data_IF_705381087074
#
_entry.id   IF_705381087074
#
_cell.length_a   1.000
_cell.length_b   1.000
_cell.length_c   1.000
_cell.angle_alpha   90.00
_cell.angle_beta   90.00
_cell.angle_gamma   90.00
#
_symmetry.space_group_name_H-M   'P 1'
#
loop_
_entity.id
_entity.type
_entity.pdbx_description
1 polymer ?
#
# COMPACT_ATOMS: atom_id res chain seq x y z
N UNK A 1 13.61 -75.90 -21.98
CA UNK A 1 13.50 -74.74 -22.54
C UNK A 1 12.80 -73.99 -21.43
N UNK A 2 13.49 -73.30 -20.52
CA UNK A 2 13.42 -72.90 -18.81
C UNK A 2 12.76 -71.41 -19.82
N UNK A 3 11.51 -70.55 -19.58
CA UNK A 3 11.90 -69.15 -19.75
C UNK A 3 12.01 -68.26 -18.36
N UNK A 4 12.87 -67.46 -18.00
CA UNK A 4 12.79 -66.77 -17.16
C UNK A 4 12.26 -65.46 -17.62
N UNK A 5 11.04 -65.48 -16.45
CA UNK A 5 10.78 -63.96 -16.69
C UNK A 5 11.17 -62.76 -15.18
N UNK A 6 11.75 -62.12 -15.86
CA UNK A 6 12.15 -61.04 -15.06
C UNK A 6 11.24 -59.71 -14.83
N UNK A 7 10.85 -59.83 -13.71
CA UNK A 7 9.59 -58.83 -13.60
C UNK A 7 10.70 -57.36 -13.19
N UNK A 8 10.12 -56.36 -13.63
CA UNK A 8 11.00 -55.29 -12.81
C UNK A 8 10.12 -54.03 -12.20
N UNK A 9 10.64 -54.57 -10.64
CA UNK A 9 10.12 -53.73 -9.62
C UNK A 9 10.36 -52.34 -9.75
N UNK A 10 9.16 -51.50 -10.09
CA UNK A 10 9.85 -49.75 -10.27
C UNK A 10 9.66 -49.37 -8.93
N UNK A 11 10.70 -49.12 -8.52
CA UNK A 11 11.19 -48.01 -7.52
C UNK A 11 10.62 -46.65 -7.54
N UNK A 12 9.15 -46.30 -7.33
CA UNK A 12 8.93 -44.94 -7.00
C UNK A 12 9.28 -44.59 -6.10
N UNK A 13 10.09 -43.33 -6.15
CA UNK A 13 11.13 -42.54 -5.42
C UNK A 13 10.02 -41.73 -4.73
N UNK A 14 8.93 -42.19 -3.49
CA UNK A 14 8.73 -40.80 -3.13
C UNK A 14 9.69 -39.86 -2.27
N UNK A 15 9.89 -38.80 -2.26
CA UNK A 15 10.72 -37.53 -1.86
C UNK A 15 10.11 -37.46 -1.02
N UNK A 16 10.06 -37.82 0.35
CA UNK A 16 9.55 -37.28 2.08
C UNK A 16 10.55 -36.03 1.73
N UNK A 17 9.80 -35.28 2.00
CA UNK A 17 10.22 -33.83 2.49
C UNK A 17 10.00 -33.89 3.97
N UNK A 18 10.87 -33.65 4.82
CA UNK A 18 10.73 -33.98 5.95
C UNK A 18 9.78 -33.03 6.89
N UNK A 19 9.33 -33.27 7.57
CA UNK A 19 7.60 -32.34 8.51
C UNK A 19 8.23 -31.07 8.81
N UNK A 20 9.58 -30.70 9.13
CA UNK A 20 10.42 -29.59 10.30
C UNK A 20 10.14 -28.16 8.57
N UNK A 21 11.14 -29.08 7.41
CA UNK A 21 11.10 -28.44 6.41
C UNK A 21 9.82 -27.55 5.64
N UNK A 22 8.98 -28.49 5.45
CA UNK A 22 7.16 -27.99 5.15
C UNK A 22 6.77 -26.87 6.12
N UNK A 23 7.13 -27.35 7.40
CA UNK A 23 6.73 -26.06 8.80
C UNK A 23 7.34 -24.89 8.51
N UNK A 24 8.65 -24.43 8.15
CA UNK A 24 9.15 -23.80 7.74
C UNK A 24 9.27 -23.11 6.60
N UNK A 25 8.48 -23.40 5.70
CA UNK A 25 8.57 -22.88 4.17
C UNK A 25 6.92 -22.31 4.58
N UNK A 26 6.14 -23.16 5.08
CA UNK A 26 4.52 -22.62 5.38
C UNK A 26 4.68 -21.12 5.80
N UNK A 27 5.67 -21.05 7.30
CA UNK A 27 6.15 -20.12 7.51
C UNK A 27 6.66 -18.73 6.73
N UNK A 28 7.46 -19.32 6.07
CA UNK A 28 8.31 -17.95 5.02
C UNK A 28 6.87 -17.49 4.36
N UNK A 29 6.25 -18.62 3.74
CA UNK A 29 5.20 -18.17 2.92
C UNK A 29 4.48 -17.19 3.81
N UNK A 30 3.74 -17.19 4.86
CA UNK A 30 3.08 -16.22 5.76
C UNK A 30 3.70 -14.71 5.64
N UNK A 31 5.03 -14.65 6.17
CA UNK A 31 6.33 -13.85 6.64
C UNK A 31 5.82 -13.11 5.22
N UNK A 32 6.07 -13.76 4.15
CA UNK A 32 6.65 -12.62 2.71
C UNK A 32 5.35 -12.30 2.67
N UNK A 33 3.96 -13.08 2.61
CA UNK A 33 2.10 -12.74 1.95
C UNK A 33 1.97 -11.35 3.28
N UNK A 34 2.33 -11.54 4.49
CA UNK A 34 2.18 -10.19 5.17
C UNK A 34 2.91 -9.13 5.01
N UNK A 35 3.73 -8.83 4.12
CA UNK A 35 4.34 -8.01 3.63
C UNK A 35 3.60 -7.25 2.64
N UNK A 36 2.50 -8.01 1.99
CA UNK A 36 1.92 -7.57 0.34
C UNK A 36 0.60 -7.06 0.91
N UNK A 37 0.25 -6.11 0.54
CA UNK A 37 -0.98 -5.32 0.30
C UNK A 37 -0.90 -5.44 -1.91
N UNK A 38 -2.72 -6.62 -1.79
CA UNK A 38 -3.08 -6.56 -3.09
C UNK A 38 -4.29 -5.93 -3.27
N UNK A 39 -3.97 -5.49 -4.28
CA UNK A 39 -5.65 -5.53 -5.59
C UNK A 39 -5.94 -6.25 -5.96
N UNK A 40 -7.27 -6.52 -5.88
CA UNK A 40 -7.73 -8.21 -6.56
C UNK A 40 -9.15 -7.35 -7.77
N UNK A 41 -10.19 -8.66 -8.35
CA UNK A 41 -10.93 -8.43 -9.24
C UNK A 41 -12.33 -8.53 -8.49
N UNK A 42 -13.27 -8.10 -8.44
CA UNK A 42 -14.43 -8.88 -7.95
C UNK A 42 -14.56 -7.96 -7.00
N UNK A 43 -16.41 -8.33 -6.88
CA UNK A 43 -17.29 -7.13 -5.61
C UNK A 43 -18.04 -8.11 -4.64
N UNK A 44 -17.09 -9.44 -4.35
CA UNK A 44 -17.16 -10.36 -3.11
C UNK A 44 -15.83 -11.66 -3.57
N UNK A 45 -16.21 -11.54 -1.84
CA UNK A 45 -14.86 -12.52 -1.49
C UNK A 45 -15.35 -13.92 -0.59
N UNK A 46 -15.86 -14.85 -1.41
CA UNK A 46 -16.60 -16.08 -1.23
C UNK A 46 -15.42 -16.87 -0.69
N UNK A 47 -15.44 -17.98 0.17
CA UNK A 47 -14.49 -19.04 0.64
C UNK A 47 -14.21 -19.60 -0.23
N UNK A 48 -14.45 -19.80 -1.70
CA UNK A 48 -13.97 -20.22 -2.48
C UNK A 48 -13.36 -19.32 -4.01
N UNK A 49 -13.60 -18.14 -3.45
CA UNK A 49 -12.71 -16.74 -4.20
C UNK A 49 -11.13 -17.22 -4.15
N UNK A 50 -10.48 -16.42 -5.13
CA UNK A 50 -9.14 -16.94 -5.34
C UNK A 50 -8.42 -15.70 -4.43
N UNK A 51 -9.11 -14.65 -3.84
CA UNK A 51 -8.42 -13.95 -3.17
C UNK A 51 -8.65 -14.16 -1.25
N UNK A 52 -9.41 -15.08 -1.07
CA UNK A 52 -9.84 -15.65 -0.07
C UNK A 52 -8.82 -16.74 0.12
N UNK A 53 -8.43 -17.48 -1.03
CA UNK A 53 -7.64 -18.49 -0.68
C UNK A 53 -6.27 -17.47 -0.26
N UNK A 54 -6.17 -16.74 -1.31
CA UNK A 54 -4.22 -16.08 -0.60
C UNK A 54 -4.58 -15.42 0.39
N UNK A 55 -5.33 -14.49 1.09
CA UNK A 55 -5.93 -14.33 2.33
C UNK A 55 -5.17 -15.18 3.13
N UNK A 56 -6.14 -16.15 3.36
CA UNK A 56 -5.86 -17.68 4.41
C UNK A 56 -4.31 -18.03 4.03
N UNK A 57 -3.49 -18.30 3.06
CA UNK A 57 -2.70 -19.19 2.63
C UNK A 57 -1.21 -18.41 2.53
N UNK A 58 -1.23 -17.28 2.55
CA UNK A 58 0.08 -16.01 2.61
C UNK A 58 -0.45 -15.32 4.09
N UNK A 59 -1.32 -15.04 4.37
CA UNK A 59 -1.67 -14.26 5.51
C UNK A 59 -1.62 -12.75 5.24
N UNK A 60 -2.23 -12.22 4.00
CA UNK A 60 -1.76 -10.41 3.58
C UNK A 60 -1.73 -9.88 4.79
N UNK A 61 -1.08 -8.60 4.50
CA UNK A 61 -1.26 -7.53 5.14
C UNK A 61 -2.39 -7.01 5.02
N UNK A 62 -2.43 -6.72 3.68
CA UNK A 62 -3.91 -6.34 3.18
C UNK A 62 -4.39 -6.26 2.09
N UNK A 63 -5.64 -5.59 1.84
CA UNK A 63 -5.89 -5.66 0.29
C UNK A 63 -6.22 -4.05 -0.02
N UNK A 64 -6.40 -3.53 -1.52
CA UNK A 64 -6.63 -2.23 -1.53
C UNK A 64 -8.20 -2.39 -2.47
N UNK A 65 -8.60 -1.49 -2.43
CA UNK A 65 -10.28 -1.33 -2.80
C UNK A 65 -10.41 -0.42 -4.17
N UNK A 66 -10.55 -0.30 -5.14
CA UNK A 66 -10.99 0.35 -6.16
C UNK A 66 -12.50 0.32 -6.66
N UNK A 67 -12.58 0.85 -6.74
CA UNK A 67 -14.42 1.84 -7.60
C UNK A 67 -14.48 1.58 -9.18
N UNK A 68 -13.96 1.30 -9.86
CA UNK A 68 -14.04 1.35 -11.73
C UNK A 68 -12.26 0.32 -12.06
N UNK A 69 -13.53 -0.92 -12.61
CA UNK A 69 -12.65 -2.06 -13.77
C UNK A 69 -11.96 -0.91 -14.14
N UNK A 70 -10.02 -1.37 -14.91
CA UNK A 70 -9.61 -0.51 -15.13
C UNK A 70 -9.54 -1.40 -16.99
N UNK A 71 -10.28 -2.33 -17.40
CA UNK A 71 -10.83 -3.04 -18.44
C UNK A 71 -12.24 -2.21 -18.90
N UNK A 72 -12.71 -1.89 -18.06
CA UNK A 72 -14.26 -1.43 -18.74
C UNK A 72 -14.69 -0.81 -17.04
N UNK A 73 -14.99 0.87 -17.79
CA UNK A 73 -14.71 2.05 -16.53
C UNK A 73 -16.43 2.13 -15.98
N UNK A 74 -17.06 1.71 -16.88
CA UNK A 74 -18.54 1.38 -16.46
C UNK A 74 -18.94 0.37 -15.62
N UNK A 75 -18.07 -0.58 -15.19
CA UNK A 75 -18.24 -1.83 -14.33
C UNK A 75 -17.12 -1.97 -13.02
N UNK A 76 -17.42 -2.00 -11.77
CA UNK A 76 -16.91 -1.82 -10.87
C UNK A 76 -15.88 -2.88 -10.34
N UNK A 77 -15.21 -2.24 -10.06
CA UNK A 77 -13.93 -3.31 -9.65
C UNK A 77 -14.39 -3.88 -8.54
N UNK A 78 -14.66 -3.36 -7.43
CA UNK A 78 -14.19 -3.84 -6.26
C UNK A 78 -15.77 -2.91 -5.49
N UNK A 79 -16.16 -1.65 -5.46
CA UNK A 79 -17.40 -1.08 -5.31
C UNK A 79 -18.17 -0.64 -6.04
N UNK A 80 -19.82 -1.32 -5.70
CA UNK A 80 -20.59 -1.03 -6.78
C UNK A 80 -21.66 0.03 -5.86
N UNK A 81 -21.92 -1.16 -4.83
CA UNK A 81 -23.11 0.02 -3.54
C UNK A 81 -22.43 -0.05 -2.41
N UNK A 82 -23.30 0.51 -1.36
CA UNK A 82 -22.75 0.50 -0.26
C UNK A 82 -23.02 -0.43 0.80
N UNK A 83 -23.93 -1.33 0.68
CA UNK A 83 -24.06 -2.43 1.11
C UNK A 83 -23.73 -3.71 0.57
N UNK A 84 -23.62 -3.37 -0.75
CA UNK A 84 -22.55 -4.34 -1.42
C UNK A 84 -21.13 -4.51 -0.76
N UNK A 85 -20.64 -3.49 -0.58
CA UNK A 85 -19.15 -3.04 -0.19
C UNK A 85 -19.15 -3.35 1.21
N UNK A 86 -20.16 -3.33 2.34
CA UNK A 86 -19.93 -3.83 3.35
C UNK A 86 -19.84 -5.15 3.45
N UNK A 87 -20.73 -6.18 2.37
CA UNK A 87 -20.74 -7.73 2.42
C UNK A 87 -19.35 -7.76 2.36
N UNK A 88 -18.52 -7.05 1.12
CA UNK A 88 -17.31 -7.67 0.35
C UNK A 88 -16.19 -7.38 1.77
N UNK A 89 -16.46 -6.47 2.57
CA UNK A 89 -15.12 -5.70 3.54
C UNK A 89 -15.46 -7.10 4.85
N UNK A 90 -16.61 -7.42 5.09
CA UNK A 90 -17.35 -8.82 5.92
C UNK A 90 -16.51 -9.78 5.66
N UNK A 91 -16.67 -10.44 4.35
CA UNK A 91 -16.21 -11.71 3.74
C UNK A 91 -14.61 -11.69 3.61
N UNK A 92 -14.58 -10.37 3.29
CA UNK A 92 -12.38 -10.39 3.78
C UNK A 92 -12.24 -10.38 4.45
N UNK A 93 -12.62 -10.12 5.76
CA UNK A 93 -12.25 -10.05 7.44
C UNK A 93 -12.75 -11.43 7.96
N UNK A 94 -13.80 -12.27 7.27
CA UNK A 94 -14.01 -13.81 7.46
C UNK A 94 -12.71 -14.80 6.79
N UNK A 95 -12.16 -13.94 5.94
CA UNK A 95 -10.79 -15.06 5.25
C UNK A 95 -10.11 -14.67 5.82
N UNK A 96 -9.12 -13.83 6.86
CA UNK A 96 -8.60 -13.50 8.09
C UNK A 96 -8.36 -14.59 9.00
N UNK A 97 -7.18 -14.68 9.36
CA UNK A 97 -7.56 -15.89 10.41
C UNK A 97 -7.93 -15.26 11.71
N UNK A 98 -6.86 -14.07 11.99
CA UNK A 98 -7.52 -12.65 13.02
C UNK A 98 -8.08 -11.50 12.92
N UNK A 99 -9.18 -12.01 12.25
CA UNK A 99 -9.87 -11.01 11.54
C UNK A 99 -9.24 -9.60 11.80
N UNK A 100 -7.89 -9.29 11.45
CA UNK A 100 -7.05 -8.04 11.23
C UNK A 100 -6.27 -7.74 9.70
N UNK A 101 -7.15 -7.82 8.96
CA UNK A 101 -6.82 -7.53 7.41
C UNK A 101 -7.14 -6.18 7.07
N UNK A 102 -5.47 -5.27 6.72
CA UNK A 102 -5.84 -3.85 6.25
C UNK A 102 -6.62 -3.82 5.18
N UNK A 103 -7.51 -3.59 5.05
CA UNK A 103 -9.02 -3.23 4.10
C UNK A 103 -8.55 -0.89 3.80
N UNK A 104 -8.21 -1.01 3.05
CA UNK A 104 -7.55 0.12 2.44
C UNK A 104 -8.37 0.31 0.86
N UNK A 105 -8.03 2.22 1.10
CA UNK A 105 -8.67 2.76 0.04
C UNK A 105 -8.23 3.98 -0.52
N UNK A 106 -8.16 5.23 -0.96
CA UNK A 106 -7.54 6.36 -1.54
C UNK A 106 -8.75 6.93 -1.35
N UNK A 107 -9.22 7.60 -0.24
CA UNK A 107 -10.38 8.67 0.22
C UNK A 107 -9.65 10.16 1.13
N UNK A 108 -8.59 10.74 -0.05
CA UNK A 108 -8.37 11.93 -0.09
C UNK A 108 -9.41 13.52 0.25
N UNK A 109 -10.72 12.68 -0.66
CA UNK A 109 -11.58 13.93 -1.08
C UNK A 109 -11.51 14.76 -2.38
N UNK A 110 -12.17 15.70 -2.80
CA UNK A 110 -12.01 16.34 -4.05
C UNK A 110 -11.92 15.36 -5.35
N UNK A 111 -11.21 15.04 -5.99
CA UNK A 111 -10.98 14.13 -7.28
C UNK A 111 -10.14 12.36 -6.47
N UNK A 112 -9.82 12.58 -5.57
CA UNK A 112 -9.14 11.29 -4.75
C UNK A 112 -10.40 10.51 -4.37
N UNK A 113 -11.16 9.85 -4.37
CA UNK A 113 -12.22 9.01 -3.82
C UNK A 113 -12.45 8.07 -4.52
N UNK A 114 -12.80 6.93 -3.39
CA UNK A 114 -13.68 5.70 -4.06
C UNK A 114 -15.14 5.66 -3.58
N UNK A 115 -15.47 6.27 -2.72
CA UNK A 115 -17.00 6.23 -1.93
C UNK A 115 -17.32 7.50 -2.66
N UNK A 116 -17.69 6.97 -3.78
CA UNK A 116 -18.93 8.54 -4.69
C UNK A 116 -20.11 8.20 -4.67
N UNK A 117 -20.95 9.02 -4.77
CA UNK A 117 -22.27 9.56 -4.46
C UNK A 117 -23.14 8.52 -5.94
N UNK A 118 -22.49 8.30 -6.68
CA UNK A 118 -23.07 6.98 -7.52
C UNK A 118 -23.60 5.62 -7.24
N UNK A 119 -22.00 5.15 -6.03
CA UNK A 119 -22.45 3.89 -5.36
C UNK A 119 -23.25 4.28 -3.92
N UNK A 120 -24.03 5.68 -3.55
CA UNK A 120 -24.89 5.40 -2.36
C UNK A 120 -24.02 5.88 -1.66
N UNK A 121 -22.69 6.80 -1.19
CA UNK A 121 -21.99 7.35 -0.63
C UNK A 121 -22.30 8.87 -0.56
N UNK A 122 -21.63 9.94 0.09
CA UNK A 122 -22.13 10.82 0.29
C UNK A 122 -21.20 11.42 -0.88
N UNK A 123 -19.92 11.12 -1.06
CA UNK A 123 -19.14 10.94 -2.88
C UNK A 123 -19.00 12.86 -2.71
N UNK A 124 -19.13 13.88 -1.89
CA UNK A 124 -19.33 15.44 -1.99
C UNK A 124 -18.04 15.95 -1.32
N UNK A 125 -16.63 14.76 -0.60
CA UNK A 125 -15.53 15.60 0.48
C UNK A 125 -15.02 16.58 -0.60
N UNK A 126 -14.55 17.22 -0.05
CA UNK A 126 -13.94 18.99 -0.52
C UNK A 126 -12.23 18.46 -0.36
N UNK A 127 -11.72 18.45 -1.48
CA UNK A 127 -10.29 18.56 -1.63
C UNK A 127 -9.40 19.39 -0.31
N UNK A 128 -8.28 19.18 -0.28
CA UNK A 128 -7.42 19.88 0.77
C UNK A 128 -7.55 20.98 0.75
N UNK A 129 -7.11 21.91 -0.68
CA UNK A 129 -6.73 23.23 -1.03
C UNK A 129 -8.22 23.62 -0.83
N UNK A 130 -9.75 23.40 -0.19
CA UNK A 130 -10.83 23.95 -0.25
C UNK A 130 -11.17 23.86 1.58
N UNK A 131 -10.73 22.83 1.82
CA UNK A 131 -10.84 22.20 2.86
C UNK A 131 -10.04 23.55 4.16
N UNK A 132 -8.65 24.11 3.76
CA UNK A 132 -8.16 25.40 4.34
C UNK A 132 -8.79 26.61 4.35
N UNK A 133 -10.12 26.66 3.53
CA UNK A 133 -10.70 27.61 3.88
C UNK A 133 -11.85 27.82 4.50
N UNK A 134 -12.43 26.46 5.11
CA UNK A 134 -13.15 26.41 6.24
C UNK A 134 -12.95 26.34 7.42
N UNK A 135 -14.07 26.96 8.51
CA UNK A 135 -13.49 27.00 9.59
C UNK A 135 -13.47 25.45 10.22
N UNK A 136 -12.89 25.35 11.35
CA UNK A 136 -12.41 24.43 12.28
C UNK A 136 -13.54 23.04 12.55
N UNK A 137 -14.64 24.08 12.61
CA UNK A 137 -15.90 22.92 13.06
C UNK A 137 -16.31 22.46 11.98
N UNK A 138 -15.97 23.08 10.73
CA UNK A 138 -16.92 22.38 9.56
C UNK A 138 -15.58 21.65 8.85
N UNK A 139 -14.39 21.48 9.28
CA UNK A 139 -13.44 20.97 9.01
C UNK A 139 -13.67 19.21 9.40
N UNK A 140 -13.45 19.58 11.09
CA UNK A 140 -13.82 18.34 11.90
C UNK A 140 -15.08 17.83 11.69
N UNK A 141 -16.02 18.13 11.06
CA UNK A 141 -17.21 17.61 10.57
C UNK A 141 -17.23 17.05 9.47
N UNK A 142 -16.64 17.36 8.54
CA UNK A 142 -15.83 17.03 7.54
C UNK A 142 -15.65 15.47 7.75
N UNK A 143 -14.11 15.38 8.06
CA UNK A 143 -13.59 14.53 8.16
C UNK A 143 -14.26 13.43 9.27
N UNK A 144 -15.36 13.86 9.65
CA UNK A 144 -15.64 12.84 11.42
C UNK A 144 -16.70 12.20 10.28
N UNK A 145 -17.43 12.44 9.02
CA UNK A 145 -18.62 12.03 8.60
C UNK A 145 -17.46 10.73 7.43
N UNK A 146 -16.86 11.65 6.90
CA UNK A 146 -15.76 10.62 6.22
C UNK A 146 -15.46 9.54 6.76
N UNK A 147 -14.33 9.81 7.91
CA UNK A 147 -14.18 8.71 9.02
C UNK A 147 -15.57 7.02 9.23
N UNK A 148 -16.79 8.19 9.88
CA UNK A 148 -18.05 7.13 9.79
C UNK A 148 -18.09 6.60 8.62
N UNK A 149 -18.33 7.01 7.30
CA UNK A 149 -18.85 6.32 5.66
C UNK A 149 -17.50 5.52 6.02
N UNK A 150 -16.49 5.26 6.03
CA UNK A 150 -15.15 4.32 5.95
C UNK A 150 -15.68 3.22 6.94
N UNK A 151 -15.17 3.79 8.39
CA UNK A 151 -16.00 2.75 8.99
C UNK A 151 -17.00 1.78 8.78
N UNK A 152 -18.21 2.75 8.63
CA UNK A 152 -19.46 2.09 8.26
C UNK A 152 -19.37 1.09 7.21
N UNK A 153 -18.65 1.20 6.31
CA UNK A 153 -18.60 -0.20 5.18
C UNK A 153 -17.24 -0.92 5.33
N UNK A 154 -17.00 -1.07 6.79
CA UNK A 154 -15.37 -2.22 7.26
C UNK A 154 -14.34 -1.70 6.65
N UNK A 155 -14.07 -0.47 5.65
CA UNK A 155 -12.54 -0.02 5.75
C UNK A 155 -12.37 0.63 6.75
N UNK A 156 -11.05 -0.13 7.42
CA UNK A 156 -10.17 0.21 8.41
C UNK A 156 -8.75 0.92 8.08
N UNK A 157 -8.59 1.14 7.04
CA UNK A 157 -7.05 2.16 6.23
C UNK A 157 -7.03 2.80 4.84
N UNK A 158 -7.38 4.42 5.27
CA UNK A 158 -7.01 5.09 4.03
C UNK A 158 -5.63 5.52 3.50
N UNK A 159 -5.47 5.49 2.69
CA UNK A 159 -4.02 6.01 2.25
C UNK A 159 -4.01 7.43 2.33
N UNK A 160 -4.16 8.15 2.84
CA UNK A 160 -4.13 9.39 3.35
C UNK A 160 -3.67 9.91 4.59
N UNK A 161 -3.87 11.13 5.15
CA UNK A 161 -3.94 12.03 3.92
C UNK A 161 -2.29 12.72 3.45
N UNK A 162 -2.48 13.38 2.25
CA UNK A 162 -1.40 13.89 1.49
C UNK A 162 -0.71 15.02 2.74
N UNK A 163 0.59 15.00 2.41
CA UNK A 163 1.17 16.30 3.00
C UNK A 163 2.38 16.19 2.05
N UNK A 164 2.19 16.30 1.07
CA UNK A 164 3.39 17.15 -0.35
C UNK A 164 2.46 18.79 0.05
N UNK A 165 3.39 19.33 -0.22
CA UNK A 165 3.57 21.12 0.07
C UNK A 165 3.29 21.73 -1.30
N UNK A 166 2.48 22.87 -1.62
CA UNK A 166 2.12 23.41 -2.69
C UNK A 166 3.09 24.08 -3.02
N UNK A 167 4.21 23.77 -3.27
CA UNK A 167 5.39 24.75 -4.23
C UNK A 167 5.98 25.22 -5.56
N UNK A 168 5.00 24.11 -6.16
CA UNK A 168 5.27 24.06 -7.42
C UNK A 168 3.66 24.32 -8.16
N UNK A 169 3.48 24.94 -9.00
CA UNK A 169 1.90 25.53 -9.51
C UNK A 169 2.03 24.44 -10.94
N UNK A 170 3.02 24.39 -11.81
CA UNK A 170 3.46 23.15 -12.67
C UNK A 170 2.71 21.56 -11.98
N UNK A 171 2.77 21.29 -10.87
CA UNK A 171 2.44 20.10 -10.50
C UNK A 171 0.84 20.23 -10.79
N UNK A 172 0.75 19.23 -11.95
CA UNK A 172 -0.78 18.78 -12.35
C UNK A 172 -0.84 17.66 -10.99
N UNK A 173 -0.38 17.12 -10.70
CA UNK A 173 -1.13 16.12 -9.78
C UNK A 173 -1.56 16.47 -7.98
N UNK A 174 -0.44 17.05 -7.78
CA UNK A 174 -1.02 17.85 -6.24
C UNK A 174 -1.39 19.08 -6.45
N UNK A 175 -1.18 20.35 -6.91
CA UNK A 175 -1.59 21.68 -7.32
C UNK A 175 -2.76 21.41 -8.28
N UNK A 176 -2.37 21.09 -9.30
CA UNK A 176 -3.61 21.24 -10.64
C UNK A 176 -4.86 20.33 -9.72
N UNK A 177 -4.80 19.28 -8.72
CA UNK A 177 -6.09 18.19 -8.41
C UNK A 177 -6.16 19.19 -7.45
N UNK A 178 -5.62 19.91 -6.76
CA UNK A 178 -5.74 20.81 -4.94
C UNK A 178 -5.37 19.83 -3.90
N UNK A 179 -5.13 18.98 -3.88
CA UNK A 179 -4.48 17.87 -3.28
C UNK A 179 -3.86 18.34 -2.17
N UNK A 180 -3.15 19.23 -1.57
CA UNK A 180 -2.30 20.05 -0.69
C UNK A 180 -3.32 20.33 0.31
N UNK A 181 -2.97 20.64 1.57
CA UNK A 181 -3.47 22.22 2.34
C UNK A 181 -2.12 23.14 2.21
N UNK A 182 -1.05 23.51 1.33
CA UNK A 182 -0.86 24.43 0.95
C UNK A 182 1.00 24.57 1.33
N UNK A 183 1.99 25.63 1.23
CA UNK A 183 3.13 25.42 0.98
C UNK A 183 4.06 25.34 2.55
N UNK A 184 3.11 26.00 3.06
CA UNK A 184 3.40 26.19 5.02
C UNK A 184 3.87 24.65 5.41
N UNK A 185 4.50 24.09 6.18
CA UNK A 185 4.73 22.56 6.37
C UNK A 185 4.01 22.22 7.58
N UNK A 186 4.21 23.49 8.46
CA UNK A 186 3.22 23.82 9.51
C UNK A 186 1.46 23.58 9.48
N UNK A 187 0.79 24.68 8.54
CA UNK A 187 -0.33 24.41 8.22
C UNK A 187 -0.90 22.93 7.84
N UNK A 188 -0.18 22.71 6.90
CA UNK A 188 0.06 21.43 6.34
C UNK A 188 0.11 20.25 7.67
N UNK A 189 0.88 20.35 8.36
CA UNK A 189 0.85 19.15 9.43
C UNK A 189 -0.45 19.50 10.28
N UNK A 190 -1.01 20.93 10.70
CA UNK A 190 -2.16 21.01 11.45
C UNK A 190 -3.29 20.61 10.83
N UNK A 191 -3.49 20.77 9.65
CA UNK A 191 -4.83 20.30 8.91
C UNK A 191 -4.69 18.41 8.38
N UNK A 192 -3.79 17.96 8.47
CA UNK A 192 -3.13 16.54 8.30
C UNK A 192 -3.44 15.45 9.87
N UNK A 193 -2.89 16.51 10.99
CA UNK A 193 -3.30 16.64 12.11
C UNK A 193 -4.90 16.48 12.58
N UNK A 194 -5.89 16.91 12.32
CA UNK A 194 -7.36 17.07 12.16
C UNK A 194 -7.82 15.64 11.54
N UNK A 195 -7.16 15.52 10.35
CA UNK A 195 -7.90 14.47 9.26
C UNK A 195 -7.54 13.03 10.14
N UNK A 196 -6.27 12.85 10.73
CA UNK A 196 -5.78 11.77 11.36
C UNK A 196 -7.02 11.07 12.73
N UNK A 197 -6.90 12.58 13.25
CA UNK A 197 -8.00 12.38 14.54
C UNK A 197 -8.85 12.01 14.21
N UNK A 198 -9.43 12.73 13.32
CA UNK A 198 -10.51 12.16 12.58
C UNK A 198 -11.08 10.78 12.50
N UNK A 199 -10.03 9.86 11.77
CA UNK A 199 -9.97 8.55 11.07
C UNK A 199 -9.54 7.75 12.62
N UNK A 200 -8.81 8.14 13.34
CA UNK A 200 -8.19 7.40 14.37
C UNK A 200 -9.67 7.13 15.62
N UNK A 201 -10.25 8.35 15.80
CA UNK A 201 -12.01 8.31 16.39
C UNK A 201 -12.74 7.15 16.18
N UNK A 202 -12.30 6.54 14.52
CA UNK A 202 -13.37 5.76 14.20
C UNK A 202 -13.01 4.49 13.83
N UNK A 203 -11.88 3.79 14.46
CA UNK A 203 -10.59 2.81 14.15
C UNK A 203 -10.19 2.68 12.82
N UNK A 204 -10.07 3.80 12.06
CA UNK A 204 -9.70 3.80 10.25
C UNK A 204 -8.17 4.49 10.75
N UNK A 205 -6.95 3.32 10.32
CA UNK A 205 -5.62 3.91 9.95
C UNK A 205 -5.71 4.56 8.73
N UNK A 206 -3.83 5.75 8.71
CA UNK A 206 -3.63 6.25 8.30
C UNK A 206 -2.10 6.49 7.76
N UNK A 207 -2.05 6.95 6.04
CA UNK A 207 -0.69 6.89 5.51
C UNK A 207 -0.53 8.44 5.14
N UNK A 208 0.64 9.10 5.38
CA UNK A 208 1.04 10.21 5.26
C UNK A 208 1.76 9.46 3.86
N UNK A 209 1.28 10.57 2.57
CA UNK A 209 1.84 10.29 1.57
C UNK A 209 2.15 11.68 0.78
N UNK A 210 3.25 11.93 -0.18
CA UNK A 210 4.53 10.99 -0.80
C UNK A 210 5.42 11.08 -0.19
N UNK A 211 6.13 10.30 0.74
CA UNK A 211 7.35 10.92 1.31
C UNK A 211 8.46 10.20 0.16
N UNK A 212 9.32 11.21 0.00
CA UNK A 212 10.46 12.53 0.57
C UNK A 212 9.03 13.85 0.25
N UNK A 213 8.50 13.83 -0.27
CA UNK A 213 7.60 15.15 -0.93
C UNK A 213 7.80 14.76 -2.31
N UNK A 214 6.18 15.04 -2.72
CA UNK A 214 5.98 15.34 -3.98
C UNK A 214 5.53 16.49 -5.02
N UNK A 215 5.50 17.64 -3.61
CA UNK A 215 5.37 18.51 -3.86
C UNK A 215 6.10 19.67 -4.93
N UNK A 216 6.95 19.32 -5.48
CA UNK A 216 8.08 20.21 -6.00
C UNK A 216 8.00 19.16 -7.29
N UNK A 217 7.77 18.21 -7.61
CA UNK A 217 7.78 17.62 -8.49
C UNK A 217 6.83 18.31 -10.04
N UNK A 218 7.52 17.56 -11.39
CA UNK A 218 6.50 18.62 -12.54
C UNK A 218 5.79 16.88 -13.36
N UNK A 219 6.62 16.37 -13.38
CA UNK A 219 6.17 14.61 -13.65
C UNK A 219 5.04 13.99 -12.83
N UNK A 220 4.20 13.02 -13.44
CA UNK A 220 3.64 12.02 -12.83
C UNK A 220 4.13 10.53 -13.07
N UNK A 221 4.25 10.30 -11.82
CA UNK A 221 4.79 8.65 -11.72
C UNK A 221 3.98 7.55 -12.06
N UNK A 222 2.48 7.75 -11.97
CA UNK A 222 1.94 7.03 -12.90
C UNK A 222 2.48 6.50 -14.36
N UNK A 223 2.58 7.55 -14.92
CA UNK A 223 2.93 7.84 -16.62
C UNK A 223 4.62 7.48 -16.69
N UNK A 224 5.10 7.32 -15.88
CA UNK A 224 6.94 7.29 -16.10
C UNK A 224 7.84 7.49 -14.74
N UNK A 225 9.28 7.88 -15.03
CA UNK A 225 10.53 8.54 -14.42
C UNK A 225 9.86 10.05 -13.89
N UNK A 226 10.10 10.06 -12.64
CA UNK A 226 10.01 11.94 -12.66
C UNK A 226 11.44 11.83 -11.47
N UNK A 227 12.22 12.93 -12.05
CA UNK A 227 13.09 12.88 -11.57
C UNK A 227 13.25 14.66 -10.82
N UNK A 228 13.37 14.61 -9.61
CA UNK A 228 12.85 15.94 -8.77
C UNK A 228 14.08 16.69 -8.05
N UNK A 229 15.49 16.15 -8.70
CA UNK A 229 16.94 16.53 -8.24
C UNK A 229 17.10 17.81 -7.96
N UNK A 230 16.47 18.83 -8.70
CA UNK A 230 16.65 20.03 -8.91
C UNK A 230 15.58 20.98 -8.49
N UNK A 231 14.57 20.10 -8.50
CA UNK A 231 13.87 21.01 -8.17
C UNK A 231 13.18 20.28 -6.38
N UNK A 232 13.01 19.71 -5.64
CA UNK A 232 12.80 19.40 -4.53
C UNK A 232 13.78 20.25 -3.40
N UNK A 233 12.80 20.66 -2.48
CA UNK A 233 13.44 21.02 -1.01
C UNK A 233 13.35 20.51 -0.04
N UNK A 234 14.26 20.59 1.06
CA UNK A 234 14.81 19.90 1.95
C UNK A 234 13.60 20.43 3.31
N UNK A 235 12.81 21.07 3.08
CA UNK A 235 11.18 21.73 3.63
C UNK A 235 10.09 20.52 3.67
N UNK A 236 10.57 19.74 2.25
CA UNK A 236 9.42 18.90 2.11
C UNK A 236 8.91 17.63 2.94
N UNK A 237 10.41 17.72 3.87
CA UNK A 237 10.38 16.48 5.02
C UNK A 237 10.08 16.90 6.41
N UNK A 238 9.17 18.49 6.14
CA UNK A 238 9.17 18.80 7.40
C UNK A 238 7.79 18.18 8.28
N UNK A 239 6.87 18.34 7.24
CA UNK A 239 5.32 18.04 7.26
C UNK A 239 5.52 16.18 8.41
N UNK A 240 6.21 15.41 7.67
CA UNK A 240 6.38 13.59 8.29
C UNK A 240 7.15 13.99 9.50
N UNK A 241 8.50 14.95 9.74
CA UNK A 241 8.83 15.27 10.79
C UNK A 241 7.95 15.83 12.13
N UNK A 242 6.91 16.81 11.67
CA UNK A 242 6.22 17.13 12.52
C UNK A 242 5.06 15.92 13.17
N UNK A 243 4.85 15.41 12.14
CA UNK A 243 3.53 13.87 12.47
C UNK A 243 4.14 12.86 12.60
N UNK A 244 5.32 11.98 12.64
CA UNK A 244 6.09 10.71 12.75
C UNK A 244 5.78 10.07 14.26
N UNK A 245 5.12 10.81 15.19
CA UNK A 245 4.62 10.42 16.18
C UNK A 245 3.22 10.17 16.34
N UNK A 246 2.48 10.34 15.15
CA UNK A 246 0.67 10.28 14.99
C UNK A 246 0.69 9.52 13.58
N UNK A 247 1.37 9.79 13.07
CA UNK A 247 1.33 8.71 11.36
C UNK A 247 1.22 6.93 11.80
N UNK A 248 0.20 6.40 11.67
CA UNK A 248 0.08 5.02 12.00
C UNK A 248 1.27 4.31 10.59
N UNK A 249 1.08 5.03 9.37
CA UNK A 249 2.54 4.62 8.43
C UNK A 249 2.74 5.73 7.34
N UNK A 250 3.58 5.34 6.70
CA UNK A 250 3.89 6.84 5.46
C UNK A 250 4.23 5.91 4.35
N UNK A 251 3.47 5.96 3.17
CA UNK A 251 3.94 5.91 2.05
C UNK A 251 5.12 6.48 0.86
N UNK A 252 5.68 5.87 0.67
CA UNK A 252 6.50 6.48 -0.16
C UNK A 252 7.00 6.29 -1.74
N UNK A 253 7.12 7.53 -1.96
CA UNK A 253 6.55 7.66 -3.39
C UNK A 253 7.87 7.34 -4.74
N UNK A 254 7.95 7.23 -5.95
CA UNK A 254 8.73 6.72 -6.54
C UNK A 254 9.27 7.83 -7.63
N UNK A 255 9.50 8.96 -6.67
CA UNK A 255 10.41 10.29 -6.81
C UNK A 255 11.43 9.72 -7.11
N UNK A 256 12.83 9.97 -8.11
CA UNK A 256 14.20 10.34 -8.34
C UNK A 256 14.34 11.32 -7.95
N UNK A 257 15.44 11.12 -7.05
CA UNK A 257 16.65 12.70 -6.54
C UNK A 257 17.55 12.49 -6.44
N UNK A 258 18.70 12.62 -7.23
CA UNK A 258 20.00 12.29 -7.28
C UNK A 258 20.82 12.55 -5.89
N UNK A 259 20.50 13.61 -5.05
CA UNK A 259 20.96 14.29 -3.68
C UNK A 259 20.86 13.54 -2.71
N UNK A 260 19.56 12.66 -2.87
CA UNK A 260 19.27 12.09 -1.69
C UNK A 260 19.87 10.45 -2.24
N UNK A 261 19.58 9.78 -3.58
CA UNK A 261 20.22 8.76 -3.71
C UNK A 261 20.68 8.47 -5.45
N UNK A 262 21.55 8.95 -6.14
CA UNK A 262 22.24 8.70 -6.89
C UNK A 262 21.81 7.29 -8.31
N UNK A 263 21.26 6.47 -7.32
CA UNK A 263 20.58 5.15 -8.16
C UNK A 263 19.11 4.51 -8.35
N UNK A 264 18.94 4.85 -7.40
CA UNK A 264 17.25 4.50 -6.74
C UNK A 264 16.11 5.94 -6.53
N UNK A 265 15.16 5.68 -7.40
CA UNK A 265 13.81 6.42 -6.58
C UNK A 265 13.59 6.19 -5.05
N UNK A 266 13.13 7.27 -4.34
CA UNK A 266 13.09 7.10 -3.11
C UNK A 266 12.14 5.43 -2.17
N UNK A 267 11.49 5.16 -3.26
CA UNK A 267 10.62 3.46 -2.85
C UNK A 267 11.96 2.70 -2.60
N UNK A 268 12.85 2.35 -4.08
CA UNK A 268 14.10 1.10 -4.01
C UNK A 268 14.88 1.96 -2.91
N UNK A 269 15.45 3.05 -2.34
CA UNK A 269 16.62 3.92 -1.68
C UNK A 269 16.43 3.43 -0.39
N UNK A 270 17.58 2.42 0.31
CA UNK A 270 17.84 2.61 1.31
C UNK A 270 18.12 3.38 2.18
N UNK A 271 19.14 4.46 1.48
CA UNK A 271 19.49 5.91 1.62
C UNK A 271 18.22 6.59 2.31
N UNK A 272 17.06 6.85 1.31
CA UNK A 272 16.25 7.55 1.36
C UNK A 272 15.19 7.01 3.04
N UNK A 273 15.01 5.53 2.18
CA UNK A 273 13.90 4.91 3.84
C UNK A 273 14.61 4.85 4.80
N UNK A 274 15.61 4.15 4.96
CA UNK A 274 16.16 3.47 6.16
C UNK A 274 17.03 4.76 6.19
N UNK A 275 17.51 5.19 5.63
CA UNK A 275 18.67 6.64 6.07
C UNK A 275 17.53 7.90 6.59
N UNK A 276 17.05 8.52 5.78
CA UNK A 276 15.77 9.79 6.01
C UNK A 276 15.07 9.36 7.35
N UNK A 277 14.02 8.70 6.39
CA UNK A 277 12.93 7.84 7.32
C UNK A 277 13.16 7.76 8.77
N UNK A 278 14.02 6.08 8.60
CA UNK A 278 13.90 5.73 10.01
C UNK A 278 15.05 6.67 10.63
N UNK A 279 15.78 6.99 10.42
CA UNK A 279 17.41 6.96 11.31
C UNK A 279 16.66 8.70 11.51
N UNK A 280 16.84 9.54 10.30
CA UNK A 280 16.65 11.36 10.54
C UNK A 280 15.36 11.58 11.42
N UNK A 281 14.58 11.30 10.79
CA UNK A 281 13.30 11.42 11.69
C UNK A 281 12.68 10.70 12.35
N UNK A 282 13.21 9.30 12.58
CA UNK A 282 12.68 8.39 14.08
C UNK A 282 11.42 7.65 13.33
N UNK A 283 10.67 7.75 12.24
CA UNK A 283 9.86 6.99 12.02
C UNK A 283 9.41 5.69 12.52
N UNK A 284 8.95 5.36 13.47
CA UNK A 284 8.56 3.67 14.03
C UNK A 284 7.71 2.92 13.56
N UNK A 285 6.45 4.00 12.43
CA UNK A 285 5.41 2.68 12.63
C UNK A 285 5.67 1.97 11.20
N UNK A 286 5.32 1.74 10.23
CA UNK A 286 5.17 0.75 9.44
C UNK A 286 5.44 1.69 7.65
N UNK A 287 6.15 1.56 6.97
CA UNK A 287 6.49 1.82 5.91
C UNK A 287 5.71 1.09 4.36
N UNK A 288 4.86 1.86 3.68
CA UNK A 288 4.18 1.63 2.62
C UNK A 288 4.56 1.57 1.53
N UNK A 289 5.18 1.13 -0.13
CA UNK A 289 5.33 1.42 -0.94
C UNK A 289 4.19 2.12 -1.65
N UNK A 290 4.27 3.13 -2.21
CA UNK A 290 3.15 3.49 -3.66
C UNK A 290 3.32 2.20 -4.72
N UNK A 291 2.33 2.26 -5.64
CA UNK A 291 1.77 1.31 -6.14
C UNK A 291 2.74 0.66 -7.21
N UNK A 292 3.47 -0.29 -6.80
CA UNK A 292 4.94 -0.67 -7.52
C UNK A 292 4.36 -1.08 -8.91
N UNK A 293 3.35 -0.85 -9.68
CA UNK A 293 3.19 -1.20 -11.22
C UNK A 293 3.01 -0.29 -11.16
N UNK A 294 3.61 0.94 -11.34
CA UNK A 294 3.66 2.42 -11.44
C UNK A 294 4.54 2.13 -12.41
N UNK A 295 4.60 3.08 -13.37
CA UNK A 295 5.42 3.57 -14.87
C UNK A 295 6.64 3.18 -14.11
N UNK A 296 6.72 4.20 -13.52
CA UNK A 296 7.93 4.78 -12.56
C UNK A 296 9.27 3.92 -12.20
N UNK A 297 8.45 2.62 -11.85
CA UNK A 297 9.15 1.59 -11.41
C UNK A 297 8.85 0.10 -12.12
N UNK A 298 7.61 0.00 -12.50
CA UNK A 298 7.62 -1.75 -13.45
C UNK A 298 8.04 -1.71 -15.16
N UNK A 299 8.67 -0.15 -15.75
CA UNK A 299 9.11 -0.17 -16.76
C UNK A 299 10.85 -0.69 -16.57
N UNK A 300 11.19 0.01 -15.62
CA UNK A 300 12.45 0.24 -15.23
C UNK A 300 13.14 -1.01 -14.53
N UNK A 301 12.63 -1.73 -13.62
CA UNK A 301 13.34 -2.72 -12.72
C UNK A 301 12.91 -4.22 -12.82
N UNK A 302 11.69 -4.24 -13.10
CA UNK A 302 11.25 -5.64 -13.84
C UNK A 302 11.10 -6.45 -12.02
N UNK A 303 10.19 -7.26 -11.86
CA UNK A 303 9.28 -7.86 -10.80
C UNK A 303 10.02 -8.32 -9.32
N UNK A 304 11.08 -8.82 -9.75
CA UNK A 304 12.11 -9.61 -8.96
C UNK A 304 12.96 -8.33 -8.57
N UNK A 305 13.60 -7.69 -9.08
CA UNK A 305 14.33 -6.13 -8.49
C UNK A 305 13.52 -5.35 -7.94
N UNK A 306 12.36 -5.50 -8.01
CA UNK A 306 11.46 -4.17 -7.39
C UNK A 306 11.21 -4.72 -6.46
N UNK A 307 11.00 -5.92 -6.08
CA UNK A 307 10.95 -6.37 -4.71
C UNK A 307 11.79 -6.36 -4.28
N UNK A 308 13.07 -7.09 -4.19
CA UNK A 308 14.21 -7.15 -3.42
C UNK A 308 14.77 -5.56 -3.20
N UNK A 309 14.91 -4.77 -4.04
CA UNK A 309 15.14 -3.16 -3.44
C UNK A 309 14.39 -2.71 -2.51
N UNK A 310 13.04 -2.93 -2.59
CA UNK A 310 11.69 -1.85 -2.15
C UNK A 310 12.14 -2.71 -0.56
N UNK A 311 11.99 -4.01 -0.45
CA UNK A 311 12.41 -4.83 0.68
C UNK A 311 13.37 -4.35 1.58
N UNK A 312 14.66 -4.61 0.82
CA UNK A 312 16.01 -4.12 1.21
C UNK A 312 16.00 -2.33 1.43
N UNK A 313 14.88 -1.68 1.09
CA UNK A 313 14.93 -0.36 1.32
C UNK A 313 14.74 0.25 2.80
N UNK A 314 13.27 -1.00 3.12
CA UNK A 314 13.27 -1.07 4.72
C UNK A 314 11.64 -0.67 4.36
N UNK A 315 10.99 -0.93 3.22
CA UNK A 315 9.47 -0.74 3.14
C UNK A 315 9.38 -1.97 4.03
N UNK A 316 7.73 -2.03 4.64
CA UNK A 316 7.43 -3.06 5.23
C UNK A 316 6.34 -3.52 4.66
N UNK A 317 5.31 -2.74 4.02
CA UNK A 317 3.95 -3.02 3.43
C UNK A 317 4.29 -2.72 1.66
N UNK A 318 4.52 -3.99 0.77
CA UNK A 318 4.48 -3.54 -1.10
C UNK A 318 3.02 -3.87 -1.59
N UNK A 319 2.82 -2.67 -1.87
CA UNK A 319 1.55 -2.47 -2.72
C UNK A 319 1.92 -2.87 -3.84
N UNK A 320 0.90 -3.32 -4.85
CA UNK A 320 0.31 -4.37 -5.58
C UNK A 320 -0.93 -4.03 -5.98
N UNK A 321 -1.59 -3.00 -6.72
CA UNK A 321 -2.67 -2.48 -6.71
C UNK A 321 -3.59 -3.22 -7.98
N UNK A 322 -3.02 -4.14 -9.00
CA UNK A 322 -4.11 -4.82 -10.16
C UNK A 322 -4.62 -3.99 -10.80
N UNK A 323 -4.44 -2.59 -10.53
CA UNK A 323 -5.34 -1.60 -11.29
C UNK A 323 -4.67 -0.66 -12.37
N UNK A 324 -3.73 -0.55 -12.62
CA UNK A 324 -2.84 0.39 -13.86
C UNK A 324 -3.15 -0.42 -14.94
N UNK A 325 -3.15 -1.20 -15.18
CA UNK A 325 -2.80 -2.05 -16.25
C UNK A 325 -3.48 -3.31 -16.70
N UNK A 326 -4.41 -3.57 -17.05
CA UNK A 326 -4.88 -5.00 -16.66
C UNK A 326 -4.01 -6.41 -17.42
N UNK A 327 -3.20 -5.38 -18.15
CA UNK A 327 -2.01 -7.03 -18.80
C UNK A 327 -1.21 -7.07 -17.72
N UNK A 328 -0.91 -6.15 -16.94
CA UNK A 328 0.19 -6.15 -16.47
C UNK A 328 0.00 -7.04 -14.71
N UNK A 329 -1.11 -7.55 -14.71
CA UNK A 329 -1.53 -8.12 -13.50
C UNK A 329 -0.75 -8.76 -12.84
N UNK A 330 -0.29 -8.98 -11.39
CA UNK A 330 0.62 -9.99 -10.84
C UNK A 330 -0.13 -10.77 -9.97
N UNK A 331 -0.10 -12.14 -9.96
CA UNK A 331 -0.83 -13.11 -8.51
C UNK A 331 0.22 -13.12 -7.69
N UNK A 332 -1.00 -13.00 -6.27
CA UNK A 332 -0.62 -13.38 -5.21
C UNK A 332 0.93 -14.27 -4.82
N UNK A 333 0.51 -15.53 -5.63
CA UNK A 333 1.46 -16.52 -5.33
C UNK A 333 2.76 -15.84 -6.02
N UNK A 334 2.84 -15.65 -7.53
CA UNK A 334 4.12 -14.90 -7.84
C UNK A 334 4.98 -14.33 -7.02
N UNK A 335 4.00 -13.32 -6.50
CA UNK A 335 4.44 -11.87 -5.89
C UNK A 335 5.50 -12.72 -4.52
N UNK A 336 5.01 -13.61 -3.44
CA UNK A 336 5.11 -14.95 -2.93
C UNK A 336 6.28 -15.72 -3.15
N UNK A 337 6.03 -16.34 -4.19
CA UNK A 337 6.93 -16.91 -4.66
C UNK A 337 8.72 -16.39 -4.88
N UNK A 338 8.82 -14.93 -5.82
CA UNK A 338 9.36 -14.27 -5.76
C UNK A 338 10.15 -14.17 -4.84
N UNK A 339 9.28 -13.39 -3.63
CA UNK A 339 10.07 -13.13 -1.93
C UNK A 339 11.16 -14.66 -1.67
N UNK A 340 10.14 -15.93 -1.60
CA UNK A 340 10.90 -16.93 -1.05
C UNK A 340 12.29 -17.08 -2.02
N UNK A 341 12.14 -17.20 -3.18
CA UNK A 341 13.31 -17.28 -4.27
C UNK A 341 14.61 -16.26 -3.47
N UNK A 342 14.20 -14.69 -3.40
CA UNK A 342 15.32 -13.83 -2.74
C UNK A 342 15.42 -14.26 -1.32
N UNK A 343 14.89 -14.44 -0.80
CA UNK A 343 15.55 -14.97 0.91
C UNK A 343 16.42 -16.05 0.90
N UNK A 344 15.74 -17.09 -0.05
CA UNK A 344 16.52 -18.24 -0.17
C UNK A 344 18.15 -18.32 -0.83
N UNK A 345 17.94 -17.15 -2.24
CA UNK A 345 19.22 -16.95 -2.60
C UNK A 345 19.49 -15.81 -1.70
N UNK A 346 19.41 -15.35 -0.46
CA UNK A 346 20.21 -14.52 0.37
C UNK A 346 20.00 -12.81 -0.30
N UNK A 347 19.43 -12.52 -1.65
CA UNK A 347 19.50 -11.56 -1.99
C UNK A 347 18.97 -10.56 -0.86
N UNK A 348 17.69 -11.17 -0.24
CA UNK A 348 17.08 -10.74 1.20
C UNK A 348 17.35 -11.40 2.28
N UNK A 349 17.83 -10.58 3.70
CA UNK A 349 18.09 -11.27 4.33
C UNK A 349 16.71 -11.35 5.54
N UNK A 350 16.57 -12.90 6.02
CA UNK A 350 15.29 -13.22 6.67
C UNK A 350 15.24 -12.06 7.93
N UNK A 351 16.18 -11.50 8.53
CA UNK A 351 16.09 -10.71 9.63
C UNK A 351 15.32 -9.05 9.29
N UNK A 352 15.98 -8.77 7.84
CA UNK A 352 14.47 -8.29 7.32
C UNK A 352 13.48 -7.97 7.01
N UNK A 353 12.67 -9.48 6.42
CA UNK A 353 11.21 -9.54 6.79
C UNK A 353 11.06 -10.00 8.05
N UNK A 354 11.65 -10.33 9.17
CA UNK A 354 11.25 -10.72 10.33
C UNK A 354 11.24 -9.25 10.91
N UNK A 355 11.83 -7.81 11.10
CA UNK A 355 11.60 -7.03 11.43
C UNK A 355 10.47 -5.86 10.60
N UNK A 356 10.24 -6.19 9.36
CA UNK A 356 8.90 -6.12 8.63
C UNK A 356 7.61 -6.27 9.20
N UNK A 357 7.67 -7.78 9.27
CA UNK A 357 6.35 -8.10 10.18
C UNK A 357 5.96 -8.12 11.50
N UNK A 358 7.13 -7.33 12.36
CA UNK A 358 6.91 -7.19 13.87
C UNK A 358 6.60 -5.66 13.27
N UNK A 359 6.72 -4.56 12.30
CA UNK A 359 5.66 -3.46 12.55
C UNK A 359 4.53 -3.53 11.95
N UNK A 360 4.34 -4.55 10.73
CA UNK A 360 2.65 -4.75 9.98
C UNK A 360 2.68 -5.72 11.31
N UNK A 361 2.71 -5.99 11.89
CA UNK A 361 2.03 -6.31 13.46
C UNK A 361 1.48 -5.64 14.45
N UNK A 362 2.68 -4.60 14.45
CA UNK A 362 2.37 -3.92 15.61
C UNK A 362 0.83 -2.88 14.90
N UNK A 363 0.86 -2.95 13.84
CA UNK A 363 -0.11 -1.71 13.00
C UNK A 363 -1.44 -1.69 12.79
N UNK A 364 -1.41 -3.61 12.98
CA UNK A 364 -2.47 -4.51 12.92
C UNK A 364 -2.90 -4.75 14.52
N UNK A 365 -2.42 -4.49 15.17
CA UNK A 365 -2.81 -4.01 16.81
C UNK A 365 -3.86 -3.10 17.26
N UNK A 366 -3.91 -2.30 15.95
CA UNK A 366 -4.37 -0.53 15.77
C UNK A 366 -5.86 -0.89 15.43
N UNK A 367 -6.14 -2.21 14.92
CA UNK A 367 -7.58 -2.66 14.47
C UNK A 367 -8.54 -2.93 15.37
#
# INVERSE_FOLDING_TARGET
MNKLIIAAVGIALFTYMPLSAASSQASLEKMAGNMLMVGFHGTSAKPKSQICRDIKRYNLAGVILFDFNPVDKSKPKNIATKSQLRKLTSELQACSHDKKLLIAVDQEGGRVQRLKSQYGFYGKFPKASDVIKMDQSQIKSTYTKMAKELKGVGINYDLAPVVDLDINQQNHVIHGLGRSFGKDPKVVAKYASIFIDAMHRYGVLTSLKHFPGHGSSVGDTHKGFVDVTNLWKRVELEPYRLLHKKADTVMVAHVFNKKLDANYPATLSAKTVNGILRKKLRFQGAVITDDLQMGAISEKYGLKNTIKLAVNAGDDILLFGNQLDPNKTVSTKKLVDTMLLLIKSGEIKLGTIKKANKRVKRLKKKL
#
